data_IF_100916908723
#
_entry.id   IF_100916908723
#
_cell.length_a   1.000
_cell.length_b   1.000
_cell.length_c   1.000
_cell.angle_alpha   90.00
_cell.angle_beta   90.00
_cell.angle_gamma   90.00
#
_symmetry.space_group_name_H-M   'P 1'
#
loop_
_entity.id
_entity.type
_entity.pdbx_description
1 polymer ?
#
# COMPACT_ATOMS: atom_id res chain seq x y z
N UNK A 1 39.46 15.53 9.25
CA UNK A 1 38.29 15.89 8.09
C UNK A 1 37.19 15.01 7.12
N UNK A 2 36.17 15.35 8.00
CA UNK A 2 35.30 14.37 7.43
C UNK A 2 34.98 14.49 5.99
N UNK A 3 35.24 13.61 5.39
CA UNK A 3 34.68 13.31 3.70
C UNK A 3 33.54 11.95 3.94
N UNK A 4 32.55 12.51 3.31
CA UNK A 4 31.57 11.50 3.24
C UNK A 4 31.74 10.67 2.22
N UNK A 5 31.27 9.06 2.67
CA UNK A 5 31.20 8.07 2.06
C UNK A 5 29.91 8.13 1.15
N UNK A 6 30.12 9.06 0.07
CA UNK A 6 28.84 8.91 -0.79
C UNK A 6 27.54 7.77 -1.31
N UNK A 7 26.37 7.85 -0.14
CA UNK A 7 25.76 6.68 -0.22
C UNK A 7 24.84 6.75 -1.94
N UNK A 8 25.27 5.51 -2.51
CA UNK A 8 25.01 5.65 -3.96
C UNK A 8 23.73 5.68 -3.92
N UNK A 9 23.20 6.36 -5.13
CA UNK A 9 21.68 6.76 -5.47
C UNK A 9 21.21 5.08 -5.23
N UNK A 10 20.41 4.19 -4.67
CA UNK A 10 19.52 3.31 -5.19
C UNK A 10 18.42 4.01 -5.58
N UNK A 11 17.80 4.28 -6.92
CA UNK A 11 16.39 4.52 -7.13
C UNK A 11 15.41 4.35 -6.38
N UNK A 12 15.26 5.48 -5.21
CA UNK A 12 14.07 4.52 -3.98
C UNK A 12 12.68 5.02 -4.87
N UNK A 13 11.89 3.67 -5.07
CA UNK A 13 10.99 3.59 -5.95
C UNK A 13 9.80 4.27 -4.67
N UNK A 14 10.28 4.65 -3.67
CA UNK A 14 9.10 4.74 -2.71
C UNK A 14 9.57 6.29 -2.32
N UNK A 15 8.67 7.04 -2.67
CA UNK A 15 8.46 8.42 -2.60
C UNK A 15 7.06 9.20 -2.04
N UNK A 16 7.04 9.44 -1.23
CA UNK A 16 5.94 10.54 -1.07
C UNK A 16 5.31 11.35 -2.19
N UNK A 17 3.93 12.07 -2.62
CA UNK A 17 3.59 12.91 -3.55
C UNK A 17 3.78 13.94 -2.87
N UNK A 18 4.13 15.03 -3.19
CA UNK A 18 3.71 16.68 -2.78
C UNK A 18 2.33 16.55 -2.31
N UNK A 19 1.91 17.40 -1.46
CA UNK A 19 0.44 17.61 -0.83
C UNK A 19 -0.68 17.85 -1.79
N UNK A 20 -1.39 17.01 -2.66
CA UNK A 20 -2.96 17.22 -3.47
C UNK A 20 -3.28 18.05 -2.66
N UNK A 21 -4.58 18.44 -3.31
CA UNK A 21 -5.95 19.10 -2.84
C UNK A 21 -6.88 18.00 -2.76
N UNK A 22 -8.03 18.36 -1.89
CA UNK A 22 -9.05 17.08 -1.42
C UNK A 22 -9.40 17.25 -2.96
N UNK A 23 -9.74 17.72 -3.85
CA UNK A 23 -10.83 17.30 -5.19
C UNK A 23 -9.85 16.40 -6.06
N UNK A 24 -8.66 16.82 -6.28
CA UNK A 24 -7.38 15.66 -6.91
C UNK A 24 -8.01 13.96 -5.69
N UNK A 25 -7.75 14.23 -4.65
CA UNK A 25 -7.99 13.44 -3.57
C UNK A 25 -9.18 12.04 -4.10
N UNK A 26 -10.08 13.01 -3.51
CA UNK A 26 -11.41 12.68 -4.06
C UNK A 26 -11.93 12.12 -5.49
N UNK A 27 -11.42 12.65 -6.43
CA UNK A 27 -11.15 11.78 -7.82
C UNK A 27 -10.50 10.97 -8.22
N UNK A 28 -9.08 10.64 -7.26
CA UNK A 28 -8.02 9.28 -7.09
C UNK A 28 -9.44 8.32 -6.41
N UNK A 29 -9.81 8.42 -5.74
CA UNK A 29 -10.78 7.65 -4.60
C UNK A 29 -11.86 7.05 -5.18
N UNK A 30 -12.34 7.66 -5.89
CA UNK A 30 -13.62 7.47 -7.05
C UNK A 30 -13.45 6.37 -7.92
N UNK A 31 -11.97 6.04 -8.37
CA UNK A 31 -11.48 5.58 -9.36
C UNK A 31 -10.72 3.82 -9.06
N UNK A 32 -10.64 4.30 -8.25
CA UNK A 32 -9.67 3.02 -7.77
C UNK A 32 -10.27 1.84 -6.82
N UNK A 33 -9.84 0.71 -7.12
CA UNK A 33 -10.75 -0.54 -5.84
C UNK A 33 -9.40 -1.45 -5.22
N UNK A 34 -9.43 -1.82 -4.34
CA UNK A 34 -8.86 -3.38 -4.04
C UNK A 34 -9.06 -4.58 -4.78
N UNK A 35 -8.25 -5.15 -5.45
CA UNK A 35 -8.60 -6.52 -5.78
C UNK A 35 -8.39 -7.89 -5.45
N UNK A 36 -7.31 -7.44 -4.50
CA UNK A 36 -7.26 -8.32 -3.74
C UNK A 36 -6.64 -9.97 -4.38
N UNK A 37 -5.48 -10.59 -3.87
CA UNK A 37 -4.65 -11.30 -4.55
C UNK A 37 -4.70 -12.74 -3.96
N UNK A 38 -4.99 -13.73 -5.04
CA UNK A 38 -5.31 -15.05 -4.14
C UNK A 38 -4.06 -15.95 -3.87
N UNK A 39 -2.95 -15.70 -4.62
CA UNK A 39 -1.63 -16.29 -4.05
C UNK A 39 -0.86 -16.12 -2.70
N UNK A 40 -1.65 -15.02 -2.39
CA UNK A 40 -1.45 -15.16 -0.62
C UNK A 40 -1.84 -14.89 0.30
N UNK A 41 -3.29 -15.66 -0.07
CA UNK A 41 -4.31 -15.83 1.16
C UNK A 41 -4.28 -17.24 1.46
N UNK A 42 -4.08 -17.92 2.52
CA UNK A 42 -4.02 -19.42 3.22
C UNK A 42 -5.42 -19.45 3.80
N UNK A 43 -6.54 -18.34 3.73
CA UNK A 43 -7.92 -18.35 3.59
C UNK A 43 -8.80 -17.93 2.82
N UNK A 44 -9.24 -17.70 2.44
CA UNK A 44 -9.75 -17.29 1.11
C UNK A 44 -11.05 -16.28 1.42
N UNK A 45 -11.59 -16.15 2.74
CA UNK A 45 -12.70 -15.38 2.88
C UNK A 45 -13.97 -15.29 2.04
N UNK A 46 -14.53 -13.72 2.06
CA UNK A 46 -15.69 -13.72 1.49
C UNK A 46 -15.48 -13.12 -0.12
N UNK A 47 -13.99 -13.35 -0.61
CA UNK A 47 -13.33 -12.84 -1.37
C UNK A 47 -13.86 -13.84 -3.35
N UNK A 48 -14.76 -14.90 -2.99
CA UNK A 48 -15.62 -15.09 -4.50
C UNK A 48 -14.49 -15.84 -5.24
N UNK A 49 -13.74 -16.32 -4.55
CA UNK A 49 -12.64 -17.13 -5.00
C UNK A 49 -12.48 -18.57 -4.72
N UNK A 50 -12.49 -19.37 -6.04
CA UNK A 50 -11.88 -20.98 -5.61
C UNK A 50 -10.14 -21.03 -4.97
N UNK A 51 -10.17 -21.71 -4.21
CA UNK A 51 -8.53 -21.47 -3.49
C UNK A 51 -7.59 -21.86 -4.84
N UNK A 52 -6.78 -21.57 -4.81
CA UNK A 52 -5.21 -22.05 -5.31
C UNK A 52 -4.87 -23.07 -4.89
N UNK A 53 -4.79 -24.02 -6.25
CA UNK A 53 -4.22 -25.56 -5.78
C UNK A 53 -3.09 -26.08 -4.99
N UNK A 54 -1.63 -25.05 -5.49
CA UNK A 54 -0.66 -24.88 -4.52
C UNK A 54 -0.62 -23.55 -3.58
N UNK A 55 -0.51 -23.66 -2.72
CA UNK A 55 0.36 -22.46 -1.64
C UNK A 55 1.66 -22.24 -1.66
N UNK A 56 2.48 -21.35 -2.34
CA UNK A 56 3.69 -21.68 -2.66
C UNK A 56 4.42 -21.35 -0.98
N UNK A 57 5.55 -22.46 -0.90
CA UNK A 57 5.76 -22.25 1.19
C UNK A 57 6.41 -20.67 1.32
N UNK A 58 6.90 -20.01 0.27
CA UNK A 58 7.93 -19.14 0.59
C UNK A 58 7.30 -17.20 0.63
N UNK A 59 6.05 -17.25 0.52
CA UNK A 59 5.13 -15.97 0.27
C UNK A 59 3.61 -15.70 1.26
N UNK A 60 3.89 -16.64 2.44
CA UNK A 60 3.82 -15.71 3.29
C UNK A 60 3.91 -14.53 3.96
N UNK A 61 2.99 -13.58 4.09
CA UNK A 61 1.74 -13.68 5.07
C UNK A 61 1.03 -12.08 4.55
N UNK A 62 -0.48 -12.39 4.14
CA UNK A 62 -0.87 -11.39 4.52
C UNK A 62 -1.70 -11.70 5.92
N UNK A 63 -1.75 -12.79 6.53
CA UNK A 63 -1.76 -13.58 7.80
C UNK A 63 -1.30 -12.93 8.62
N UNK A 64 -0.04 -12.38 8.86
CA UNK A 64 0.38 -11.88 10.15
C UNK A 64 0.01 -10.57 10.44
N UNK A 65 -0.94 -9.87 9.77
CA UNK A 65 -1.52 -8.41 9.95
C UNK A 65 -2.81 -7.87 10.45
N UNK A 66 -3.64 -9.18 10.26
CA UNK A 66 -4.80 -9.24 10.31
C UNK A 66 -5.85 -8.58 9.29
N UNK A 67 -6.03 -8.49 8.26
CA UNK A 67 -6.04 -8.24 7.52
C UNK A 67 -7.13 -9.29 6.64
N UNK A 68 -8.12 -9.64 7.12
CA UNK A 68 -8.84 -10.82 6.51
C UNK A 68 -9.90 -10.45 5.63
N UNK A 69 -10.35 -9.18 5.79
CA UNK A 69 -11.47 -8.74 4.95
C UNK A 69 -11.41 -7.90 4.04
N UNK A 70 -12.02 -8.60 2.57
CA UNK A 70 -11.74 -7.24 1.89
C UNK A 70 -12.03 -5.55 1.68
N UNK A 71 -13.27 -5.51 2.82
CA UNK A 71 -13.98 -4.10 3.07
C UNK A 71 -12.70 -3.76 4.11
N UNK A 72 -11.92 -3.76 4.55
CA UNK A 72 -11.02 -3.56 5.24
C UNK A 72 -9.74 -3.39 4.83
N UNK A 73 -9.52 -3.95 3.70
CA UNK A 73 -8.13 -3.76 2.68
C UNK A 73 -8.77 -2.33 2.07
N UNK A 74 -9.66 -2.47 1.62
CA UNK A 74 -10.19 -1.46 1.12
C UNK A 74 -10.75 0.14 1.30
N UNK A 75 -10.94 -0.39 2.82
CA UNK A 75 -11.01 1.21 3.65
C UNK A 75 -9.53 1.43 4.16
N UNK A 76 -8.53 0.99 4.34
CA UNK A 76 -7.38 1.29 4.60
C UNK A 76 -6.48 2.01 3.13
N UNK A 77 -6.99 1.09 1.38
CA UNK A 77 -6.30 2.07 0.26
C UNK A 77 -7.36 3.47 0.31
N UNK A 78 -8.44 3.36 0.56
CA UNK A 78 -8.93 4.70 0.76
C UNK A 78 -8.40 5.90 1.31
N UNK A 79 -8.66 5.48 2.81
CA UNK A 79 -8.01 6.52 3.75
C UNK A 79 -6.57 6.65 3.61
N UNK A 80 -5.70 6.03 2.61
CA UNK A 80 -4.22 6.11 2.71
C UNK A 80 -4.59 7.28 1.50
N UNK A 81 -5.78 7.10 0.58
CA UNK A 81 -5.24 8.31 -0.48
C UNK A 81 -6.01 9.49 -0.01
N UNK A 82 -7.18 9.63 0.82
CA UNK A 82 -7.31 10.72 1.67
C UNK A 82 -6.65 11.49 2.72
N UNK A 83 -5.73 10.78 2.71
CA UNK A 83 -4.34 11.32 3.69
C UNK A 83 -3.55 12.12 2.52
N UNK A 84 -3.58 11.48 1.62
CA UNK A 84 -2.26 11.94 0.78
C UNK A 84 -0.69 11.07 0.48
N UNK A 85 -1.31 9.79 1.04
CA UNK A 85 -0.16 8.79 1.29
C UNK A 85 -0.02 8.26 -0.10
N UNK A 86 0.03 8.92 -0.75
CA UNK A 86 0.26 8.06 -2.44
C UNK A 86 1.59 8.40 -2.32
N UNK A 87 2.12 7.87 -3.95
CA UNK A 87 3.87 7.71 -4.04
C UNK A 87 3.75 8.84 -5.15
N UNK A 88 4.96 9.47 -5.44
CA UNK A 88 5.15 10.23 -6.37
C UNK A 88 5.70 10.23 -8.13
N UNK A 89 5.65 8.60 -8.31
CA UNK A 89 5.29 7.63 -9.42
C UNK A 89 3.65 7.50 -9.44
N UNK A 90 3.33 7.21 -11.39
CA UNK A 90 2.31 7.27 -11.53
C UNK A 90 2.46 6.91 -12.70
N UNK A 91 1.05 5.79 -12.91
CA UNK A 91 0.95 5.40 -13.98
C UNK A 91 -0.47 5.07 -14.57
N UNK A 92 -0.68 5.55 -16.10
CA UNK A 92 -2.18 5.81 -16.31
C UNK A 92 -3.14 6.63 -15.21
N UNK A 93 -2.91 7.42 -14.89
CA UNK A 93 -3.35 8.35 -13.95
C UNK A 93 -3.52 8.23 -12.52
N UNK A 94 -2.81 6.83 -12.02
CA UNK A 94 -3.20 6.46 -10.63
C UNK A 94 -1.79 6.67 -10.35
N UNK A 95 -1.45 6.46 -8.64
CA UNK A 95 0.13 6.51 -8.01
C UNK A 95 0.22 4.86 -8.35
N UNK A 96 1.55 4.92 -8.17
CA UNK A 96 1.98 3.52 -8.49
C UNK A 96 2.15 2.94 -7.09
N UNK A 97 2.00 3.23 -5.68
CA UNK A 97 1.92 2.96 -4.98
C UNK A 97 1.01 3.96 -4.10
N UNK A 98 0.65 2.96 -2.77
CA UNK A 98 -0.53 4.38 -1.80
C UNK A 98 -0.37 3.27 -0.31
N UNK A 99 0.24 4.32 0.67
CA UNK A 99 0.18 3.75 2.26
C UNK A 99 -0.66 3.90 2.74
N UNK A 100 -0.78 2.95 4.03
CA UNK A 100 -1.65 3.31 5.45
C UNK A 100 -1.19 2.78 6.65
N UNK A 101 -1.47 2.84 7.34
CA UNK A 101 -1.36 2.48 8.79
C UNK A 101 -2.89 1.76 9.29
N UNK A 102 -2.45 0.21 9.79
CA UNK A 102 -3.73 -0.15 10.20
C UNK A 102 -3.83 0.15 11.67
N UNK A 103 -4.92 -0.39 12.38
CA UNK A 103 -5.13 0.35 13.88
C UNK A 103 -4.25 -0.50 14.59
N UNK A 104 -3.71 -1.19 14.49
CA UNK A 104 -2.74 -2.01 15.38
C UNK A 104 -1.09 -0.83 15.03
N UNK A 105 -1.06 -0.29 13.97
CA UNK A 105 0.60 0.71 13.89
C UNK A 105 0.82 0.11 13.02
N UNK A 106 0.56 -1.01 12.35
CA UNK A 106 1.23 -1.27 11.46
C UNK A 106 1.43 -0.63 9.83
N UNK A 107 2.41 -0.26 9.42
CA UNK A 107 2.88 -0.05 8.27
C UNK A 107 2.35 -1.55 7.10
N UNK A 108 1.24 -0.64 5.82
CA UNK A 108 0.53 -1.16 4.78
C UNK A 108 1.53 -0.76 3.11
N UNK A 109 1.63 -0.83 2.41
CA UNK A 109 1.58 -0.78 1.02
C UNK A 109 0.85 -1.43 0.26
N UNK A 110 0.32 -0.74 -0.51
CA UNK A 110 -0.89 -0.58 -1.39
C UNK A 110 0.07 -0.60 -3.10
N UNK A 111 0.01 -1.60 -3.70
CA UNK A 111 0.66 -1.42 -4.99
C UNK A 111 0.03 -1.46 -6.50
N UNK A 112 -0.04 -0.63 -7.32
CA UNK A 112 -0.88 -0.96 -8.18
C UNK A 112 -0.98 -2.37 -9.43
N UNK A 113 -1.63 -2.93 -9.38
CA UNK A 113 -1.93 -4.61 -10.01
C UNK A 113 -1.68 -4.20 -11.71
N UNK A 114 -3.35 -3.20 -11.51
CA UNK A 114 -3.65 -2.81 -12.99
C UNK A 114 -3.84 -1.33 -13.18
N UNK A 115 -3.38 -0.73 -14.23
CA UNK A 115 -3.19 0.75 -14.10
C UNK A 115 -4.47 1.04 -14.96
N UNK A 116 -5.37 0.01 -15.86
CA UNK A 116 -6.05 0.58 -16.76
C UNK A 116 -7.43 0.18 -15.81
N UNK A 117 -7.38 -0.13 -14.63
CA UNK A 117 -8.49 -0.36 -13.65
C UNK A 117 -8.88 0.24 -12.87
N UNK A 118 -7.36 1.10 -12.54
CA UNK A 118 -7.24 1.69 -11.02
C UNK A 118 -6.89 0.26 -10.01
N UNK A 119 -6.79 -0.76 -10.09
CA UNK A 119 -6.98 -1.69 -9.12
C UNK A 119 -5.59 -2.22 -8.13
N UNK A 120 -5.39 -2.30 -7.62
CA UNK A 120 -4.34 -2.55 -5.94
C UNK A 120 -4.24 -3.67 -5.52
N UNK A 121 -3.70 -3.95 -5.13
CA UNK A 121 -3.21 -5.53 -4.01
C UNK A 121 -2.17 -4.79 -2.99
N UNK A 122 -2.57 -4.92 -1.85
CA UNK A 122 -1.67 -4.59 -0.54
C UNK A 122 -0.91 -5.84 0.10
N UNK A 123 0.48 -5.13 0.97
CA UNK A 123 1.27 -5.94 1.71
C UNK A 123 1.63 -5.57 3.31
N UNK A 124 1.56 -5.56 3.91
CA UNK A 124 2.46 -5.30 5.32
C UNK A 124 3.62 -4.96 4.98
N UNK A 125 4.55 -3.70 5.70
CA UNK A 125 5.76 -3.56 5.55
C UNK A 125 6.02 -3.67 6.39
N UNK A 126 7.49 -5.17 6.60
CA UNK A 126 8.33 -5.31 7.58
C UNK A 126 8.69 -4.44 8.25
N UNK A 127 8.96 -4.56 9.62
CA UNK A 127 8.98 -3.93 11.05
C UNK A 127 10.67 -3.23 10.77
N UNK A 128 11.45 -4.39 10.11
CA UNK A 128 12.84 -3.84 9.35
C UNK A 128 13.01 -3.27 8.40
N UNK A 129 11.69 -2.42 7.61
CA UNK A 129 11.70 -1.61 6.45
C UNK A 129 11.59 0.03 6.91
N UNK A 130 12.89 0.71 6.22
CA UNK A 130 13.38 2.14 6.66
C UNK A 130 11.88 3.04 6.80
N UNK A 131 11.06 2.58 5.42
CA UNK A 131 10.32 3.23 4.74
C UNK A 131 9.17 3.37 5.81
N UNK A 132 8.82 2.20 6.15
CA UNK A 132 7.51 1.96 6.81
C UNK A 132 7.52 2.75 8.44
N UNK A 133 8.75 3.11 8.88
CA UNK A 133 8.72 4.22 10.11
C UNK A 133 8.26 5.30 9.15
N UNK A 134 8.52 5.67 8.27
CA UNK A 134 8.40 6.95 7.50
C UNK A 134 6.76 7.51 7.18
N UNK A 135 6.16 6.06 6.58
CA UNK A 135 4.70 5.70 6.65
C UNK A 135 4.02 5.81 7.84
N UNK A 136 4.23 5.31 9.03
CA UNK A 136 3.68 5.55 10.15
C UNK A 136 3.74 7.28 11.14
N UNK A 137 5.54 8.16 10.58
CA UNK A 137 5.24 9.27 11.02
C UNK A 137 4.47 10.11 10.18
N UNK A 138 4.65 10.03 9.21
CA UNK A 138 3.88 10.82 8.29
C UNK A 138 2.22 10.96 8.32
N UNK A 139 1.73 9.95 8.59
CA UNK A 139 0.64 9.01 8.87
C UNK A 139 -0.02 9.92 10.27
N UNK A 140 0.48 9.81 11.38
CA UNK A 140 0.63 10.29 12.60
C UNK A 140 0.13 11.64 12.28
N UNK A 141 1.03 12.34 11.24
CA UNK A 141 1.07 14.00 11.15
C UNK A 141 -0.06 14.47 10.18
N UNK A 142 -0.90 13.07 9.35
CA UNK A 142 -1.88 13.78 8.74
C UNK A 142 -3.32 13.35 9.23
N UNK A 143 -4.16 14.65 9.30
CA UNK A 143 -5.39 14.94 9.46
C UNK A 143 -6.30 13.77 8.80
N UNK A 144 -6.85 13.27 9.54
CA UNK A 144 -8.16 11.78 8.61
C UNK A 144 -9.01 12.55 8.64
#
# INVERSE_FOLDING_TARGET
MMSMLSVTASDDKRRFMDPLDHDALDMIVSRISYGGNPEHKRNPGDFGLMPPSQPRPDKSLCDEVGIFKKAEAERLLLDGVKRGMISQNWRQGFPQNIWAVTEDGIAVEAQLENAGRGTYHGYPMPSTDHFAKAVVERWDNTNG
#
